data_IF_153335668409
#
_entry.id   IF_153335668409
#
_cell.length_a   1.000
_cell.length_b   1.000
_cell.length_c   1.000
_cell.angle_alpha   90.00
_cell.angle_beta   90.00
_cell.angle_gamma   90.00
#
_symmetry.space_group_name_H-M   'P 1'
#
loop_
_entity.id
_entity.type
_entity.pdbx_description
1 polymer ?
#
# COMPACT_ATOMS: atom_id res chain seq x y z
N UNK A 1 -26.79 -12.38 -9.75
CA UNK A 1 -26.28 -12.39 -8.26
C UNK A 1 -25.68 -13.77 -7.74
N UNK A 2 -24.18 -13.73 -7.64
CA UNK A 2 -23.40 -14.73 -7.49
C UNK A 2 -23.58 -15.05 -6.06
N UNK A 3 -23.81 -16.36 -5.32
CA UNK A 3 -24.04 -15.78 -3.87
C UNK A 3 -22.83 -16.46 -3.43
N UNK A 4 -22.26 -16.03 -2.19
CA UNK A 4 -21.17 -16.17 -1.32
C UNK A 4 -21.46 -17.40 -1.06
N UNK A 5 -20.73 -18.63 -1.83
CA UNK A 5 -20.55 -20.04 -1.92
C UNK A 5 -19.76 -19.83 -0.20
N UNK A 6 -20.46 -20.55 0.74
CA UNK A 6 -19.88 -21.10 2.19
C UNK A 6 -18.93 -22.22 1.64
N UNK A 7 -17.44 -21.77 1.44
CA UNK A 7 -16.43 -22.97 1.61
C UNK A 7 -16.43 -24.06 2.52
N UNK A 8 -17.31 -24.72 2.28
CA UNK A 8 -17.71 -25.89 3.14
C UNK A 8 -15.97 -26.88 2.56
N UNK A 9 -14.90 -26.45 2.85
CA UNK A 9 -13.70 -27.34 2.21
C UNK A 9 -12.91 -27.38 3.34
N UNK A 10 -12.87 -28.69 3.84
CA UNK A 10 -11.92 -29.14 5.16
C UNK A 10 -12.09 -29.70 6.28
N UNK A 11 -12.43 -30.24 6.96
CA UNK A 11 -13.03 -31.03 7.63
C UNK A 11 -11.86 -30.48 9.49
N UNK A 12 -12.16 -29.28 9.50
CA UNK A 12 -12.42 -28.87 10.91
C UNK A 12 -13.59 -28.87 11.92
N UNK A 13 -13.73 -30.22 12.42
CA UNK A 13 -14.28 -30.46 13.71
C UNK A 13 -14.24 -29.86 14.66
N UNK A 14 -14.87 -28.57 14.59
CA UNK A 14 -14.90 -27.95 15.79
C UNK A 14 -15.33 -28.74 17.05
N UNK A 15 -14.26 -29.05 17.83
CA UNK A 15 -14.59 -29.53 19.33
C UNK A 15 -15.28 -28.75 19.94
N UNK A 16 -16.19 -29.39 20.95
CA UNK A 16 -16.48 -28.08 22.23
C UNK A 16 -15.89 -27.51 22.59
N UNK A 17 -14.35 -27.55 23.04
CA UNK A 17 -13.23 -27.04 23.44
C UNK A 17 -12.25 -26.17 22.63
N UNK A 18 -12.70 -25.61 21.38
CA UNK A 18 -11.68 -25.15 20.92
C UNK A 18 -12.59 -23.55 20.66
N UNK A 19 -11.37 -22.47 21.25
CA UNK A 19 -12.36 -21.24 21.75
C UNK A 19 -12.24 -20.42 20.32
N UNK A 20 -12.82 -19.89 19.77
CA UNK A 20 -13.11 -19.12 19.24
C UNK A 20 -11.67 -18.38 18.91
N UNK A 21 -10.98 -17.55 19.86
CA UNK A 21 -9.36 -17.31 19.86
C UNK A 21 -8.84 -17.93 18.91
N UNK A 22 -9.23 -19.32 19.25
CA UNK A 22 -7.47 -20.63 18.37
C UNK A 22 -7.73 -20.47 17.12
N UNK A 23 -9.57 -21.29 16.65
CA UNK A 23 -9.74 -20.80 15.33
C UNK A 23 -9.15 -19.73 14.63
N UNK A 24 -9.46 -18.31 15.37
CA UNK A 24 -9.24 -16.82 14.44
C UNK A 24 -7.59 -17.07 14.61
N UNK A 25 -6.75 -17.24 14.96
CA UNK A 25 -4.79 -17.78 15.40
C UNK A 25 -4.93 -18.58 13.96
N UNK A 26 -5.44 -19.76 14.12
CA UNK A 26 -5.13 -20.59 13.01
C UNK A 26 -5.82 -20.19 11.89
N UNK A 27 -6.59 -19.59 11.68
CA UNK A 27 -7.36 -18.89 10.33
C UNK A 27 -6.10 -17.71 9.96
N UNK A 28 -5.83 -17.01 10.65
CA UNK A 28 -4.66 -16.10 10.52
C UNK A 28 -3.35 -16.12 9.86
N UNK A 29 -2.78 -17.46 10.79
CA UNK A 29 -1.36 -18.38 10.28
C UNK A 29 -1.80 -18.92 8.78
N UNK A 30 -3.12 -19.02 8.58
CA UNK A 30 -3.18 -20.02 7.50
C UNK A 30 -3.38 -18.59 5.96
N UNK A 31 -4.02 -17.25 6.66
CA UNK A 31 -3.62 -16.36 5.70
C UNK A 31 -2.21 -15.76 5.33
N UNK A 32 -1.60 -16.29 6.39
CA UNK A 32 -0.02 -15.81 6.22
C UNK A 32 0.98 -16.73 5.64
N UNK A 33 0.37 -17.94 5.47
CA UNK A 33 0.84 -19.09 4.28
C UNK A 33 0.55 -18.66 3.21
N UNK A 34 -0.70 -18.45 3.31
CA UNK A 34 -0.91 -17.85 1.51
C UNK A 34 -0.65 -16.61 1.08
N UNK A 35 -0.07 -15.88 1.94
CA UNK A 35 0.78 -14.57 1.66
C UNK A 35 2.30 -14.77 1.30
N UNK A 36 2.72 -16.03 1.87
CA UNK A 36 3.95 -16.44 1.74
C UNK A 36 4.45 -17.50 0.23
N UNK A 37 2.98 -17.88 -0.04
CA UNK A 37 2.92 -18.64 -1.49
C UNK A 37 2.68 -17.72 -2.14
N UNK A 38 2.23 -16.53 -2.41
CA UNK A 38 1.77 -15.73 -3.56
C UNK A 38 0.74 -15.70 -3.67
N UNK A 39 -0.14 -16.23 -3.36
CA UNK A 39 -1.88 -16.75 -3.25
C UNK A 39 -2.81 -15.53 -2.19
N UNK A 40 -2.72 -14.48 -3.11
CA UNK A 40 -2.88 -13.04 -2.11
C UNK A 40 -5.25 -12.97 -2.14
N UNK A 41 -5.78 -13.64 -3.21
CA UNK A 41 -6.99 -13.74 -3.11
C UNK A 41 -7.47 -14.98 -1.87
N UNK A 42 -6.81 -16.04 -1.77
CA UNK A 42 -6.74 -16.54 -0.81
C UNK A 42 -6.62 -16.43 0.85
N UNK A 43 -5.39 -15.43 0.76
CA UNK A 43 -5.29 -14.45 2.10
C UNK A 43 -5.99 -13.92 2.17
N UNK A 44 -6.92 -13.34 1.43
CA UNK A 44 -7.59 -11.78 1.23
C UNK A 44 -9.40 -12.51 2.14
N UNK A 45 -9.19 -13.75 1.66
CA UNK A 45 -10.66 -14.61 2.64
C UNK A 45 -10.15 -14.55 3.83
N UNK A 46 -8.45 -15.07 3.94
CA UNK A 46 -9.02 -16.21 5.44
C UNK A 46 -8.76 -14.54 6.48
N UNK A 47 -8.27 -13.18 6.16
CA UNK A 47 -8.03 -11.94 6.72
C UNK A 47 -9.64 -11.63 7.35
N UNK A 48 -10.11 -11.85 6.31
CA UNK A 48 -11.79 -11.15 6.17
C UNK A 48 -12.60 -12.21 7.05
N UNK A 49 -12.09 -13.58 7.28
CA UNK A 49 -13.18 -14.07 8.25
C UNK A 49 -12.74 -14.01 8.96
N UNK A 50 -10.89 -13.78 9.91
CA UNK A 50 -10.77 -13.14 11.13
C UNK A 50 -11.34 -12.10 11.60
N UNK A 51 -11.88 -11.62 10.78
CA UNK A 51 -12.19 -9.85 11.15
C UNK A 51 -13.55 -10.13 11.54
N UNK A 52 -14.08 -10.96 10.73
CA UNK A 52 -15.57 -11.74 11.11
C UNK A 52 -16.34 -12.28 12.33
N UNK A 53 -15.17 -13.38 12.81
CA UNK A 53 -15.02 -13.96 13.88
C UNK A 53 -14.62 -12.99 14.98
N UNK A 54 -13.57 -11.95 14.88
CA UNK A 54 -13.43 -10.83 16.04
C UNK A 54 -14.33 -10.61 16.45
N UNK A 55 -15.36 -10.27 15.42
CA UNK A 55 -16.26 -9.24 16.08
C UNK A 55 -17.40 -9.90 17.11
N UNK A 56 -17.26 -10.99 16.62
CA UNK A 56 -18.23 -12.15 17.27
C UNK A 56 -17.73 -12.41 18.73
N UNK A 57 -16.61 -12.10 18.82
CA UNK A 57 -15.84 -12.41 20.01
C UNK A 57 -16.11 -11.53 21.35
N UNK A 58 -16.78 -12.50 22.66
CA UNK A 58 -16.61 -11.49 23.79
C UNK A 58 -16.08 -12.27 24.43
N UNK A 59 -14.94 -10.74 25.15
CA UNK A 59 -13.55 -10.73 25.53
C UNK A 59 -13.66 -12.56 27.04
N UNK A 60 -15.03 -12.21 27.73
CA UNK A 60 -15.31 -13.38 29.12
C UNK A 60 -15.43 -14.49 28.11
N UNK A 61 -15.57 -14.78 27.14
CA UNK A 61 -16.36 -15.72 26.03
C UNK A 61 -14.69 -16.29 26.36
N UNK A 62 -13.86 -15.68 25.26
CA UNK A 62 -12.56 -16.09 24.95
C UNK A 62 -11.38 -16.20 25.30
N UNK A 63 -11.55 -15.66 26.90
CA UNK A 63 -10.23 -15.32 28.08
C UNK A 63 -9.25 -14.78 27.37
N UNK A 64 -10.07 -13.55 26.68
CA UNK A 64 -8.53 -12.60 25.98
C UNK A 64 -9.10 -11.22 26.11
N UNK A 65 -8.41 -10.45 26.50
CA UNK A 65 -8.71 -8.89 26.64
C UNK A 65 -9.09 -8.23 25.40
N UNK A 66 -10.32 -7.45 25.47
CA UNK A 66 -10.92 -6.84 24.51
C UNK A 66 -9.33 -6.14 23.05
N UNK A 67 -8.44 -5.19 23.89
CA UNK A 67 -7.11 -5.36 23.80
C UNK A 67 -6.17 -5.92 22.42
N UNK A 68 -6.39 -7.58 23.30
CA UNK A 68 -5.90 -8.46 22.12
C UNK A 68 -6.71 -8.69 21.02
N UNK A 69 -7.89 -8.62 21.23
CA UNK A 69 -8.95 -8.92 20.27
C UNK A 69 -8.82 -7.76 18.82
N UNK A 70 -8.62 -6.44 20.10
CA UNK A 70 -8.27 -5.42 18.38
C UNK A 70 -7.08 -5.45 18.48
N UNK A 71 -5.72 -6.10 18.91
CA UNK A 71 -4.67 -5.92 18.04
C UNK A 71 -4.63 -7.16 16.68
N UNK A 72 -5.28 -8.00 17.15
CA UNK A 72 -5.99 -9.46 16.34
C UNK A 72 -6.43 -8.42 14.54
N UNK A 73 -7.75 -8.08 14.97
CA UNK A 73 -8.28 -7.33 14.31
C UNK A 73 -7.14 -6.02 13.45
N UNK A 74 -6.75 -5.62 14.07
CA UNK A 74 -5.66 -4.31 13.44
C UNK A 74 -4.59 -5.03 12.92
N UNK A 75 -4.28 -6.00 13.05
CA UNK A 75 -2.46 -7.46 12.48
C UNK A 75 -3.54 -7.38 11.10
N UNK A 76 -5.03 -7.97 11.15
CA UNK A 76 -5.63 -8.64 9.59
C UNK A 76 -5.61 -7.33 8.85
N UNK A 77 -6.15 -5.95 9.13
CA UNK A 77 -6.59 -5.22 8.50
C UNK A 77 -5.36 -4.39 7.76
N UNK A 78 -4.18 -4.59 8.85
CA UNK A 78 -2.53 -4.31 8.13
C UNK A 78 -2.53 -5.58 6.67
N UNK A 79 -2.55 -6.72 7.24
CA UNK A 79 -2.44 -7.77 5.77
C UNK A 79 -3.24 -7.61 4.76
N UNK A 80 -4.24 -6.94 5.05
CA UNK A 80 -5.13 -6.95 3.85
C UNK A 80 -4.71 -5.98 3.21
N UNK A 81 -4.56 -5.18 3.80
CA UNK A 81 -4.04 -3.37 2.50
C UNK A 81 -2.71 -3.97 1.89
N UNK A 82 -1.96 -5.07 2.32
CA UNK A 82 -0.78 -5.61 1.67
C UNK A 82 -1.43 -6.33 0.77
N UNK A 83 -2.02 -7.30 0.63
CA UNK A 83 -3.05 -7.73 -0.18
C UNK A 83 -3.43 -7.55 -1.25
N UNK A 84 -4.24 -6.22 -1.00
CA UNK A 84 -4.53 -5.26 -1.90
C UNK A 84 -3.87 -4.63 -3.07
N UNK A 85 -3.07 -4.09 -2.19
CA UNK A 85 -1.36 -3.47 -3.01
C UNK A 85 -1.05 -4.46 -4.13
N UNK A 86 -0.75 -5.77 -3.87
CA UNK A 86 -0.42 -6.43 -4.61
C UNK A 86 -1.09 -7.19 -5.70
N UNK A 87 -2.48 -6.94 -5.22
CA UNK A 87 -3.26 -7.52 -6.27
C UNK A 87 -3.84 -6.49 -7.05
N UNK A 88 -3.19 -4.80 -7.19
CA UNK A 88 -3.80 -3.58 -7.72
C UNK A 88 -5.49 -3.25 -6.93
N UNK A 89 -5.46 -3.33 -6.04
CA UNK A 89 -6.88 -3.28 -5.60
C UNK A 89 -7.34 -2.13 -4.80
N UNK A 90 -6.43 -0.75 -5.54
CA UNK A 90 -6.26 0.50 -4.89
C UNK A 90 -7.39 0.91 -3.66
N UNK A 91 -8.37 0.74 -4.13
CA UNK A 91 -9.77 1.42 -3.18
C UNK A 91 -9.55 0.51 -1.90
N UNK A 92 -9.68 -0.64 -2.28
CA UNK A 92 -9.75 -1.53 -1.05
C UNK A 92 -8.42 -1.47 -0.58
N UNK A 93 -7.37 -1.59 -0.93
CA UNK A 93 -6.23 -1.07 -0.09
C UNK A 93 -6.10 0.28 0.71
N UNK A 94 -6.22 1.33 0.49
CA UNK A 94 -6.48 2.57 0.86
C UNK A 94 -7.23 2.12 2.40
N UNK A 95 -8.83 1.70 1.93
CA UNK A 95 -9.70 1.49 3.16
C UNK A 95 -9.25 0.81 4.49
N UNK A 96 -8.54 -0.86 3.69
CA UNK A 96 -7.94 -1.62 4.80
C UNK A 96 -6.63 -0.96 5.53
N UNK A 97 -6.28 -0.42 5.00
CA UNK A 97 -4.80 0.78 5.59
C UNK A 97 -5.05 1.19 6.73
N UNK A 98 -6.26 2.44 6.31
CA UNK A 98 -7.14 3.21 6.57
C UNK A 98 -7.77 2.60 8.01
N UNK A 99 -8.49 1.52 8.01
CA UNK A 99 -9.41 1.27 9.16
C UNK A 99 -7.73 0.11 10.31
N UNK A 100 -6.73 0.15 9.26
CA UNK A 100 -5.82 -0.93 10.22
C UNK A 100 -5.24 0.33 11.46
N UNK A 101 -5.53 2.25 11.28
CA UNK A 101 -5.07 2.78 11.97
C UNK A 101 -6.32 3.19 12.91
N UNK A 102 -6.92 3.69 11.84
CA UNK A 102 -8.61 4.21 12.47
C UNK A 102 -9.56 3.12 14.21
N UNK A 103 -9.31 2.04 13.38
CA UNK A 103 -10.28 0.70 13.81
C UNK A 103 -11.61 0.73 12.88
N UNK A 104 -12.86 0.38 13.30
CA UNK A 104 -13.95 -0.17 12.61
C UNK A 104 -14.81 0.90 13.01
N UNK A 105 -14.36 2.05 13.92
CA UNK A 105 -16.17 3.18 14.62
C UNK A 105 -15.76 4.15 13.90
N UNK A 106 -17.01 4.93 13.68
CA UNK A 106 -17.34 6.06 12.88
C UNK A 106 -18.20 7.08 13.66
N UNK A 107 -17.88 7.56 15.04
CA UNK A 107 -16.54 8.24 14.72
C UNK A 107 -15.06 7.39 15.23
N UNK A 108 -13.14 7.70 15.15
CA UNK A 108 -12.22 6.92 15.70
C UNK A 108 -12.70 6.63 17.17
N UNK A 109 -12.67 5.69 17.63
CA UNK A 109 -12.32 5.35 18.95
C UNK A 109 -10.52 5.12 19.03
N UNK A 110 -10.49 5.98 20.54
CA UNK A 110 -8.77 6.09 20.93
C UNK A 110 -8.58 4.79 21.27
N UNK A 111 -9.58 3.75 21.84
CA UNK A 111 -8.77 2.57 22.41
C UNK A 111 -8.77 1.57 21.00
N UNK A 112 -9.07 1.86 19.95
CA UNK A 112 -8.36 1.04 18.69
C UNK A 112 -7.11 1.43 18.39
N UNK A 113 -6.27 2.56 18.82
CA UNK A 113 -5.14 3.11 18.54
C UNK A 113 -4.14 1.94 19.51
N UNK A 114 -4.23 0.54 18.84
CA UNK A 114 -2.87 -0.25 19.67
C UNK A 114 -1.71 -0.87 18.49
N UNK A 115 -2.02 -0.49 17.13
CA UNK A 115 -0.61 -0.45 16.38
C UNK A 115 0.52 0.03 17.19
N UNK A 116 1.64 -0.73 17.17
CA UNK A 116 2.95 0.07 17.13
C UNK A 116 3.35 1.24 16.09
N UNK A 117 4.44 2.14 16.73
CA UNK A 117 4.95 3.19 15.43
C UNK A 117 4.95 2.72 14.27
N UNK A 118 6.25 1.56 14.51
CA UNK A 118 6.35 0.71 12.95
C UNK A 118 5.26 0.44 12.22
N UNK A 119 4.32 0.42 13.20
CA UNK A 119 3.02 -0.91 11.92
C UNK A 119 2.30 0.75 11.72
N UNK A 120 2.04 1.19 12.82
CA UNK A 120 1.27 2.46 11.92
C UNK A 120 1.82 3.71 10.85
N UNK A 121 3.60 3.39 10.68
CA UNK A 121 4.20 3.92 9.57
C UNK A 121 3.87 2.99 8.46
N UNK A 122 4.03 1.51 8.29
CA UNK A 122 3.54 0.69 7.21
C UNK A 122 2.55 0.94 6.82
N UNK A 123 1.28 1.30 7.65
CA UNK A 123 0.00 1.33 7.55
C UNK A 123 -0.53 2.67 6.57
N UNK A 124 0.48 3.55 6.87
CA UNK A 124 0.24 4.68 6.31
C UNK A 124 0.41 4.82 4.82
N UNK A 125 2.15 4.53 5.34
CA UNK A 125 2.91 3.81 3.88
C UNK A 125 1.92 3.17 2.67
N UNK A 126 1.64 2.19 3.31
CA UNK A 126 0.37 1.61 2.13
C UNK A 126 -0.78 2.12 1.77
N UNK A 127 -1.70 3.12 2.85
CA UNK A 127 -2.58 4.19 2.43
C UNK A 127 -1.64 5.37 1.45
N UNK A 128 -0.83 5.28 1.71
CA UNK A 128 -0.54 6.81 1.11
C UNK A 128 0.03 6.17 -0.89
N UNK A 129 0.66 4.70 -0.57
CA UNK A 129 0.67 4.06 -1.95
C UNK A 129 -0.64 4.00 -2.61
N UNK A 130 -1.26 3.41 -2.42
CA UNK A 130 -2.93 3.39 -3.26
C UNK A 130 -3.17 4.43 -2.99
N UNK A 131 -3.53 5.35 -2.47
CA UNK A 131 -3.76 6.65 -2.88
C UNK A 131 -3.25 7.97 -3.64
N UNK A 132 -2.10 7.27 -4.16
CA UNK A 132 -1.56 8.50 -5.25
C UNK A 132 -1.81 7.36 -6.27
N UNK A 133 -2.28 5.92 -6.81
CA UNK A 133 -2.76 5.17 -7.60
C UNK A 133 -4.13 5.92 -8.08
N UNK A 134 -4.59 5.88 -6.92
CA UNK A 134 -6.54 5.95 -6.93
C UNK A 134 -6.64 7.52 -8.05
N UNK A 135 -5.47 8.75 -7.20
CA UNK A 135 -5.12 10.20 -7.59
C UNK A 135 -4.87 9.81 -9.11
N UNK A 136 -3.85 9.05 -9.45
CA UNK A 136 -3.39 9.13 -10.67
C UNK A 136 -4.53 8.46 -11.86
N UNK A 137 -5.69 7.29 -11.48
CA UNK A 137 -6.64 6.98 -12.36
C UNK A 137 -6.12 5.42 -12.76
N UNK A 138 -5.55 5.00 -12.06
CA UNK A 138 -5.05 3.94 -12.44
C UNK A 138 -6.14 2.76 -12.28
N UNK A 139 -6.41 1.77 -12.93
CA UNK A 139 -7.39 0.63 -13.05
C UNK A 139 -7.35 0.24 -11.86
N UNK A 140 -8.65 0.36 -11.07
CA UNK A 140 -8.40 -1.03 -9.81
C UNK A 140 -9.26 -1.80 -9.98
N UNK A 141 -8.57 -3.10 -10.10
CA UNK A 141 -9.21 -4.29 -10.64
C UNK A 141 -9.87 -4.85 -9.52
N UNK A 142 -10.33 -4.65 -8.34
CA UNK A 142 -11.41 -4.50 -7.23
C UNK A 142 -12.68 -3.78 -7.37
N UNK A 143 -12.53 -2.69 -8.58
CA UNK A 143 -13.82 -2.20 -8.33
C UNK A 143 -14.36 -2.40 -9.29
N UNK A 144 -15.60 -2.75 -8.34
CA UNK A 144 -17.24 -3.06 -8.79
C UNK A 144 -17.63 -2.16 -9.98
N UNK A 145 -17.67 -2.14 -11.60
CA UNK A 145 -18.12 -1.34 -12.35
C UNK A 145 -19.22 -0.39 -12.11
N UNK A 146 -19.63 0.65 -12.35
CA UNK A 146 -21.06 1.05 -11.81
C UNK A 146 -21.95 0.48 -12.77
N UNK A 147 -22.99 -0.12 -12.11
CA UNK A 147 -24.13 -0.63 -12.55
C UNK A 147 -24.69 -0.07 -13.54
N UNK A 148 -24.13 -0.21 -14.81
CA UNK A 148 -25.00 0.50 -15.90
C UNK A 148 -26.32 1.01 -15.92
N UNK A 149 -27.35 0.73 -15.28
CA UNK A 149 -28.51 0.89 -15.14
C UNK A 149 -29.01 1.85 -13.96
N UNK A 150 -28.48 2.28 -13.03
CA UNK A 150 -28.89 3.11 -12.27
C UNK A 150 -28.24 4.58 -12.30
N UNK A 151 -28.81 5.60 -12.57
CA UNK A 151 -28.24 6.54 -12.29
C UNK A 151 -28.43 7.01 -11.02
N UNK A 152 -27.26 7.04 -10.30
CA UNK A 152 -27.05 6.87 -8.21
C UNK A 152 -27.22 8.38 -8.20
N UNK A 153 -28.68 9.55 -8.34
CA UNK A 153 -28.75 10.22 -7.37
C UNK A 153 -28.56 10.16 -6.42
N UNK A 154 -29.14 8.83 -5.65
CA UNK A 154 -28.50 8.31 -4.11
C UNK A 154 -27.56 9.30 -3.56
N UNK A 155 -27.60 9.50 -2.68
CA UNK A 155 -26.60 10.56 -1.28
C UNK A 155 -26.05 8.95 -0.64
N UNK A 156 -25.55 8.41 -1.45
CA UNK A 156 -24.59 7.65 -0.45
C UNK A 156 -23.32 8.16 -0.05
N UNK A 157 -22.79 7.62 0.98
CA UNK A 157 -21.41 8.70 1.63
C UNK A 157 -20.05 9.07 0.62
N UNK A 158 -20.24 10.04 0.51
CA UNK A 158 -19.68 10.68 -0.85
C UNK A 158 -17.97 9.81 -0.41
N UNK A 159 -17.65 9.29 -1.40
CA UNK A 159 -16.45 8.33 -1.02
C UNK A 159 -15.19 9.85 -1.29
N UNK A 160 -14.86 9.99 -0.45
CA UNK A 160 -14.00 11.27 -0.50
C UNK A 160 -12.76 10.80 -0.84
N UNK A 161 -12.60 11.50 -2.25
CA UNK A 161 -11.30 11.05 -2.86
C UNK A 161 -10.35 11.55 -2.66
N UNK A 162 -9.14 10.83 -2.10
CA UNK A 162 -7.67 11.43 -1.41
C UNK A 162 -7.45 12.36 -2.37
N UNK A 163 -6.87 13.90 -1.49
CA UNK A 163 -6.03 14.32 -2.71
C UNK A 163 -4.64 14.44 -2.10
N UNK A 164 -3.93 15.46 -3.05
CA UNK A 164 -2.81 15.16 -3.20
C UNK A 164 -1.84 15.47 -1.39
N UNK A 165 -2.74 16.96 -0.69
CA UNK A 165 -2.11 17.34 0.52
C UNK A 165 -2.53 16.41 1.47
N UNK A 166 -3.42 15.58 1.38
CA UNK A 166 -3.88 14.57 2.14
C UNK A 166 -3.43 13.61 2.26
N UNK A 167 -2.56 12.99 1.26
CA UNK A 167 -1.58 12.20 1.12
C UNK A 167 -0.08 13.07 1.38
N UNK A 168 0.42 13.61 1.47
CA UNK A 168 1.55 14.77 2.44
C UNK A 168 1.36 14.82 3.46
N UNK A 169 0.35 15.22 3.89
CA UNK A 169 0.17 15.00 5.47
C UNK A 169 0.21 13.51 6.13
N UNK A 170 -0.48 12.52 5.26
CA UNK A 170 -0.29 11.08 6.20
C UNK A 170 1.29 10.74 6.22
N UNK A 171 2.00 11.00 5.06
CA UNK A 171 3.08 10.65 4.68
C UNK A 171 4.08 11.51 6.11
N UNK A 172 3.87 12.49 5.89
CA UNK A 172 4.62 13.32 7.27
C UNK A 172 4.43 12.75 8.73
N UNK A 173 3.39 12.03 8.92
CA UNK A 173 2.92 11.61 10.01
C UNK A 173 3.32 10.25 10.15
N UNK A 174 3.98 9.19 8.51
CA UNK A 174 4.60 8.35 8.18
C UNK A 174 5.92 8.46 8.87
N UNK A 175 6.16 9.43 8.41
CA UNK A 175 7.83 9.96 8.59
C UNK A 175 8.32 10.21 10.14
N UNK A 176 7.34 10.76 11.26
CA UNK A 176 7.27 11.19 12.12
C UNK A 176 7.26 9.95 13.22
N UNK A 177 6.44 8.64 12.90
CA UNK A 177 7.15 6.96 13.29
C UNK A 177 8.23 6.62 13.02
N UNK A 178 8.61 6.81 12.02
CA UNK A 178 9.69 6.62 11.29
C UNK A 178 10.31 7.16 10.40
N UNK A 179 11.20 8.45 11.23
CA UNK A 179 11.83 9.30 10.14
C UNK A 179 13.56 8.77 9.13
N UNK A 180 13.87 7.57 9.39
CA UNK A 180 14.67 6.78 8.21
C UNK A 180 14.14 6.07 7.58
N UNK A 181 13.18 5.96 7.29
CA UNK A 181 12.62 5.04 6.10
C UNK A 181 12.67 5.72 4.76
N UNK A 182 13.20 5.36 4.22
CA UNK A 182 14.51 5.50 2.63
C UNK A 182 12.51 5.29 1.50
N UNK A 183 12.00 4.24 1.68
CA UNK A 183 10.73 4.51 0.87
C UNK A 183 9.74 5.89 0.86
N UNK A 184 9.47 5.53 2.26
CA UNK A 184 8.66 7.05 2.83
C UNK A 184 9.38 8.55 2.47
N UNK A 185 10.66 8.31 2.22
CA UNK A 185 11.21 9.78 2.31
C UNK A 185 11.31 10.48 0.21
N UNK A 186 11.13 8.68 -0.02
CA UNK A 186 11.35 8.70 -1.74
C UNK A 186 10.00 9.24 -2.07
N UNK A 187 8.98 8.69 -1.54
CA UNK A 187 7.50 8.84 -1.62
C UNK A 187 6.94 10.07 -1.52
N UNK A 188 7.82 10.92 -0.36
CA UNK A 188 7.64 12.15 -0.03
C UNK A 188 7.67 13.22 -0.70
N UNK A 189 9.19 12.91 -1.32
CA UNK A 189 9.89 13.44 -2.45
C UNK A 189 8.83 13.88 -3.58
N UNK A 190 8.05 12.82 -4.36
CA UNK A 190 7.67 12.59 -5.57
C UNK A 190 6.14 13.24 -5.79
N UNK A 191 5.50 13.37 -4.43
CA UNK A 191 4.41 13.86 -3.94
C UNK A 191 4.47 15.64 -3.43
N UNK A 192 5.24 15.81 -3.29
CA UNK A 192 5.70 17.13 -3.33
C UNK A 192 6.11 18.09 -4.20
N UNK A 193 6.81 17.05 -5.44
CA UNK A 193 6.95 17.80 -6.65
C UNK A 193 5.60 17.72 -7.66
N UNK A 194 4.82 16.77 -7.28
CA UNK A 194 3.47 17.24 -7.88
C UNK A 194 2.82 17.91 -7.43
N UNK A 195 2.43 18.74 -5.88
CA UNK A 195 1.99 19.28 -5.60
C UNK A 195 2.77 20.71 -5.88
N UNK A 196 4.07 20.80 -6.41
CA UNK A 196 4.48 22.01 -6.61
C UNK A 196 3.92 21.96 -8.55
N UNK A 197 3.91 21.27 -9.01
CA UNK A 197 3.54 20.84 -10.42
C UNK A 197 2.28 22.03 -10.39
N UNK A 198 1.18 21.23 -10.02
CA UNK A 198 -0.36 21.68 -9.53
C UNK A 198 -0.38 23.15 -9.41
N UNK A 199 0.39 23.44 -8.34
CA UNK A 199 0.50 24.88 -7.60
C UNK A 199 0.89 25.80 -8.79
N UNK A 200 1.79 25.38 -9.91
CA UNK A 200 2.67 26.19 -10.99
C UNK A 200 1.59 26.15 -12.01
N UNK A 201 0.75 25.26 -12.23
CA UNK A 201 -0.35 24.86 -13.29
C UNK A 201 -1.47 25.82 -13.19
N UNK A 202 -2.27 25.63 -11.92
CA UNK A 202 -2.91 26.73 -11.38
C UNK A 202 -2.90 28.29 -11.22
N UNK A 203 -1.59 28.34 -10.95
CA UNK A 203 -1.09 29.64 -11.44
C UNK A 203 -0.84 30.35 -12.74
N UNK A 204 -0.57 29.20 -13.57
CA UNK A 204 -0.30 29.66 -15.24
C UNK A 204 -1.82 30.05 -15.73
N UNK A 205 -2.79 28.88 -15.50
CA UNK A 205 -4.37 29.20 -15.13
C UNK A 205 -4.70 30.59 -15.14
N UNK A 206 -4.54 30.91 -13.81
CA UNK A 206 -5.22 32.15 -13.25
C UNK A 206 -4.24 33.22 -13.88
N UNK A 207 -2.93 33.22 -14.10
CA UNK A 207 -2.39 34.30 -15.18
C UNK A 207 -3.11 34.67 -16.56
N UNK A 208 -3.49 33.48 -17.20
CA UNK A 208 -4.14 33.60 -18.39
C UNK A 208 -5.40 33.97 -18.60
N UNK A 209 -6.49 33.86 -17.26
CA UNK A 209 -7.82 34.36 -17.11
C UNK A 209 -7.47 35.91 -16.85
N UNK A 210 -6.36 36.34 -16.22
CA UNK A 210 -6.46 37.82 -15.90
C UNK A 210 -5.72 38.65 -16.37
N UNK A 211 -5.08 37.88 -17.67
CA UNK A 211 -4.26 38.52 -18.85
C UNK A 211 -5.40 39.04 -20.02
N UNK A 212 -6.82 38.28 -19.83
CA UNK A 212 -7.15 38.60 -21.40
C UNK A 212 -8.57 39.97 -21.44
N UNK A 213 -8.08 40.97 -20.33
CA UNK A 213 -9.22 41.92 -20.34
C UNK A 213 -8.79 43.18 -20.96
N UNK A 214 -7.22 43.31 -21.78
CA UNK A 214 -6.84 44.83 -21.92
C UNK A 214 -7.32 44.43 -23.57
N UNK A 215 -8.51 44.85 -24.40
CA UNK A 215 -9.47 44.60 -25.46
C UNK A 215 -10.36 45.26 -25.85
N UNK A 216 -11.45 45.87 -25.07
CA UNK A 216 -12.82 46.67 -25.41
C UNK A 216 -12.97 48.03 -25.08
N UNK A 217 -11.86 48.96 -25.86
CA UNK A 217 -11.88 50.11 -26.17
C UNK A 217 -11.75 50.47 -27.67
N UNK A 218 -12.58 49.59 -28.23
CA UNK A 218 -12.95 50.15 -29.67
C UNK A 218 -14.31 50.48 -30.05
N UNK A 219 -15.06 50.99 -29.05
CA UNK A 219 -16.00 51.70 -29.34
C UNK A 219 -15.31 53.04 -30.98
N UNK A 220 -15.47 52.34 -31.83
CA UNK A 220 -15.66 52.90 -33.19
C UNK A 220 -16.86 52.12 -34.10
N UNK A 221 -18.21 52.78 -34.25
CA UNK A 221 -18.91 52.25 -34.81
C UNK A 221 -18.57 52.22 -36.70
N UNK A 222 -19.39 50.89 -37.13
CA UNK A 222 -20.02 51.31 -38.19
C UNK A 222 -21.45 50.65 -38.33
N UNK A 223 -22.61 50.97 -38.19
CA UNK A 223 -23.98 51.18 -38.00
C UNK A 223 -23.71 50.32 -39.72
N UNK A 224 -24.51 49.41 -40.09
CA UNK A 224 -24.54 49.02 -41.88
C UNK A 224 -25.44 47.17 -41.38
N UNK A 225 -26.74 47.83 -41.27
CA UNK A 225 -27.74 46.51 -41.14
C UNK A 225 -28.01 46.16 -42.24
N UNK A 226 -27.67 44.39 -42.89
CA UNK A 226 -28.35 44.31 -43.63
C UNK A 226 -29.04 42.66 -43.37
N UNK A 227 -30.30 42.29 -43.72
CA UNK A 227 -30.80 41.32 -43.45
C UNK A 227 -30.63 40.08 -44.59
N UNK A 228 -30.77 38.80 -43.98
CA UNK A 228 -31.73 37.29 -44.54
C UNK A 228 -30.64 36.96 -45.97
N UNK A 229 -30.23 36.03 -45.40
CA UNK A 229 -29.66 34.68 -46.58
C UNK A 229 -29.48 32.99 -45.90
N UNK A 230 -30.50 32.50 -45.99
CA UNK A 230 -30.87 30.95 -45.30
C UNK A 230 -29.79 30.18 -46.34
N UNK A 231 -28.83 29.78 -46.09
CA UNK A 231 -28.16 28.33 -47.13
C UNK A 231 -27.62 27.19 -45.99
N UNK A 232 -28.35 26.29 -46.36
CA UNK A 232 -27.81 25.15 -45.64
C UNK A 232 -26.70 24.50 -47.05
N UNK A 233 -25.55 23.11 -46.31
CA UNK A 233 -24.52 22.71 -46.85
C UNK A 233 -23.89 22.62 -45.25
N UNK A 234 -24.03 20.99 -45.49
CA UNK A 234 -23.38 19.95 -45.79
C UNK A 234 -21.92 19.92 -45.64
N UNK A 235 -21.12 18.91 -45.49
CA UNK A 235 -20.16 18.38 -45.66
C UNK A 235 -18.97 19.28 -44.88
N UNK A 236 -18.15 18.80 -43.29
CA UNK A 236 -16.73 18.91 -43.73
C UNK A 236 -16.19 18.71 -42.36
N UNK A 237 -15.08 17.68 -42.23
CA UNK A 237 -14.05 17.32 -40.91
C UNK A 237 -14.26 17.69 -39.46
N UNK A 238 -14.04 16.52 -39.04
CA UNK A 238 -14.27 16.13 -38.17
C UNK A 238 -12.30 16.33 -38.03
N UNK A 239 -11.72 17.48 -37.72
CA UNK A 239 -10.19 17.48 -37.43
C UNK A 239 -9.79 16.79 -35.92
N UNK A 240 -9.07 15.71 -36.45
CA UNK A 240 -8.25 15.11 -35.07
C UNK A 240 -7.58 15.39 -34.22
N UNK A 241 -7.80 15.15 -33.03
CA UNK A 241 -7.29 15.73 -31.56
C UNK A 241 -6.06 15.58 -31.97
N UNK A 242 -4.73 16.57 -31.42
CA UNK A 242 -3.59 16.26 -31.18
C UNK A 242 -3.17 15.18 -30.55
N UNK A 243 -2.60 14.04 -30.90
CA UNK A 243 -1.79 12.76 -30.05
C UNK A 243 -1.31 13.51 -29.24
N UNK A 244 -1.59 12.55 -27.94
CA UNK A 244 -0.93 12.08 -26.17
C UNK A 244 0.51 11.32 -27.02
N UNK A 245 1.05 12.66 -26.95
CA UNK A 245 2.92 12.00 -27.36
C UNK A 245 3.07 10.73 -26.06
N UNK A 246 3.12 9.74 -26.57
CA UNK A 246 3.86 8.54 -25.59
C UNK A 246 5.00 9.16 -25.83
N UNK A 247 5.90 9.23 -24.12
CA UNK A 247 7.22 8.90 -23.61
C UNK A 247 7.66 7.60 -23.64
N UNK A 248 8.09 7.39 -24.29
CA UNK A 248 9.29 6.01 -24.49
C UNK A 248 10.26 6.61 -24.29
N UNK A 249 11.04 6.52 -22.80
CA UNK A 249 12.15 7.36 -22.32
C UNK A 249 12.35 5.82 -21.02
N UNK A 250 13.59 4.50 -21.66
CA UNK A 250 14.18 3.77 -20.64
C UNK A 250 14.47 4.26 -19.07
N UNK A 251 14.17 3.02 -18.68
CA UNK A 251 14.89 2.48 -17.49
C UNK A 251 14.79 0.79 -17.82
N UNK A 252 15.95 0.74 -18.59
CA UNK A 252 16.66 -0.23 -18.72
C UNK A 252 17.72 -0.33 -17.71
N UNK A 253 17.54 -1.00 -16.27
CA UNK A 253 18.99 -1.44 -15.93
C UNK A 253 18.81 -2.63 -16.21
N UNK A 254 20.05 -2.97 -16.82
CA UNK A 254 20.65 -4.93 -16.93
C UNK A 254 19.97 -5.67 -16.15
N UNK A 255 19.31 -6.43 -16.14
CA UNK A 255 19.57 -7.69 -15.64
C UNK A 255 20.55 -8.04 -15.32
N UNK A 256 21.50 -8.31 -14.03
CA UNK A 256 22.08 -9.79 -13.60
C UNK A 256 21.03 -9.93 -12.75
N UNK A 257 20.22 -11.06 -13.76
CA UNK A 257 19.22 -11.58 -13.01
C UNK A 257 19.55 -12.93 -12.19
N UNK A 258 19.08 -12.48 -10.97
CA UNK A 258 19.53 -13.35 -9.68
C UNK A 258 17.84 -13.76 -9.68
N UNK A 259 17.49 -15.10 -9.95
CA UNK A 259 16.58 -15.83 -10.20
C UNK A 259 15.54 -14.81 -8.71
N UNK A 260 14.23 -14.52 -8.87
CA UNK A 260 13.05 -14.02 -7.93
C UNK A 260 12.74 -14.60 -6.31
N UNK A 261 12.99 -15.94 -6.63
CA UNK A 261 12.69 -16.60 -5.38
C UNK A 261 13.48 -16.88 -4.38
N UNK A 262 15.45 -16.31 -5.07
CA UNK A 262 16.89 -16.69 -4.47
C UNK A 262 16.67 -15.46 -3.54
N UNK A 263 16.29 -14.13 -3.90
CA UNK A 263 16.33 -13.21 -3.50
C UNK A 263 15.54 -13.00 -1.34
N UNK A 264 14.27 -13.26 -1.87
CA UNK A 264 13.52 -13.36 -1.00
C UNK A 264 13.63 -14.59 -0.13
N UNK A 265 14.72 -15.55 -0.36
CA UNK A 265 14.60 -16.82 0.42
C UNK A 265 16.16 -16.44 1.87
N UNK A 266 17.09 -15.40 0.95
CA UNK A 266 18.38 -14.75 1.49
C UNK A 266 18.05 -13.99 2.03
N UNK A 267 16.83 -12.88 1.88
CA UNK A 267 16.48 -12.22 3.13
C UNK A 267 15.66 -12.90 4.30
N UNK A 268 15.07 -13.74 4.04
CA UNK A 268 14.48 -14.68 5.39
C UNK A 268 15.47 -14.81 6.28
N UNK A 269 16.57 -15.39 5.34
CA UNK A 269 17.56 -16.82 6.72
C UNK A 269 18.62 -15.25 6.99
N UNK A 270 18.84 -14.06 6.40
CA UNK A 270 19.31 -13.03 6.68
C UNK A 270 18.65 -12.46 8.45
N UNK A 271 17.61 -12.18 8.26
CA UNK A 271 16.44 -12.04 9.26
C UNK A 271 16.81 -12.71 10.63
N UNK A 272 16.18 -14.20 10.15
CA UNK A 272 16.62 -15.51 11.42
C UNK A 272 17.66 -15.34 11.69
N UNK A 273 19.00 -15.33 10.89
CA UNK A 273 20.53 -15.07 11.72
C UNK A 273 20.84 -14.14 12.63
N UNK A 274 19.99 -12.61 12.17
CA UNK A 274 20.27 -12.11 13.35
C UNK A 274 19.54 -11.75 14.37
N UNK A 275 18.28 -12.56 13.97
CA UNK A 275 17.48 -12.83 15.68
C UNK A 275 18.53 -14.18 16.54
N UNK A 276 19.13 -14.79 15.63
CA UNK A 276 19.58 -16.45 16.48
C UNK A 276 21.37 -16.25 17.16
N UNK A 277 21.72 -14.64 16.99
CA UNK A 277 22.92 -14.48 17.19
C UNK A 277 23.75 -14.60 18.52
N UNK A 278 21.68 -14.29 19.32
CA UNK A 278 22.14 -13.84 20.81
C UNK A 278 21.70 -15.63 21.82
N UNK A 279 20.63 -15.86 20.72
CA UNK A 279 19.85 -17.21 21.72
C UNK A 279 20.06 -18.19 21.39
N UNK A 280 21.25 -18.95 20.05
CA UNK A 280 21.57 -20.05 20.21
C UNK A 280 22.95 -20.34 18.87
N UNK A 281 23.96 -20.18 19.72
CA UNK A 281 25.15 -20.34 18.60
C UNK A 281 25.54 -21.47 18.20
N UNK A 282 24.76 -22.23 18.51
CA UNK A 282 25.46 -23.92 18.20
C UNK A 282 24.52 -23.73 16.17
N UNK A 283 23.03 -23.16 16.49
CA UNK A 283 22.41 -23.02 15.41
C UNK A 283 22.39 -21.94 14.07
N UNK A 284 22.57 -20.91 14.69
CA UNK A 284 23.45 -19.69 13.76
C UNK A 284 24.88 -20.36 13.01
N UNK A 285 25.65 -21.07 13.73
CA UNK A 285 27.32 -21.67 13.00
C UNK A 285 25.73 -22.57 11.96
N UNK A 286 25.49 -23.33 12.22
CA UNK A 286 24.85 -24.43 11.28
C UNK A 286 23.94 -23.08 9.76
N UNK A 287 23.46 -22.57 10.18
CA UNK A 287 22.64 -21.76 9.50
C UNK A 287 23.43 -20.94 8.02
N UNK A 288 24.93 -20.25 8.88
CA UNK A 288 25.47 -19.88 8.40
C UNK A 288 26.52 -20.40 7.64
N UNK A 289 26.69 -21.65 7.78
CA UNK A 289 27.38 -22.66 7.00
C UNK A 289 26.33 -22.83 5.53
N UNK A 290 25.01 -23.67 6.04
CA UNK A 290 24.14 -23.61 4.76
C UNK A 290 23.86 -22.30 3.72
N UNK A 291 24.28 -21.26 4.14
CA UNK A 291 23.88 -19.94 3.36
C UNK A 291 25.50 -19.92 2.57
N UNK A 292 26.52 -19.76 3.55
CA UNK A 292 27.64 -20.32 2.43
C UNK A 292 27.83 -21.29 1.63
N UNK A 293 27.53 -22.25 1.55
CA UNK A 293 26.75 -23.34 0.59
C UNK A 293 26.73 -23.14 -0.23
N UNK A 294 25.06 -22.76 -0.33
CA UNK A 294 24.26 -22.06 -1.20
C UNK A 294 24.51 -21.17 -1.89
N UNK A 295 25.37 -20.17 -1.55
CA UNK A 295 25.97 -18.91 -2.13
C UNK A 295 27.00 -19.36 -3.22
N UNK A 296 28.32 -20.47 -2.47
CA UNK A 296 28.61 -21.16 -3.40
C UNK A 296 28.26 -22.08 -4.55
N UNK A 297 27.43 -22.94 -4.36
CA UNK A 297 26.23 -23.74 -5.35
C UNK A 297 26.14 -22.40 -6.40
N UNK A 298 25.43 -21.38 -6.35
CA UNK A 298 24.82 -20.68 -7.20
C UNK A 298 25.64 -20.05 -7.98
N UNK A 299 26.64 -19.96 -7.35
CA UNK A 299 28.06 -18.84 -7.81
C UNK A 299 27.79 -17.78 -7.88
N UNK A 300 27.07 -17.11 -6.65
CA UNK A 300 26.86 -15.95 -6.25
C UNK A 300 27.70 -15.66 -4.80
N UNK A 301 28.86 -15.25 -5.12
CA UNK A 301 29.59 -14.80 -4.25
C UNK A 301 29.37 -13.22 -3.20
N UNK A 302 28.98 -13.74 -1.73
CA UNK A 302 28.29 -12.34 -1.41
C UNK A 302 28.90 -11.96 -0.41
N UNK A 303 30.52 -11.28 -0.74
CA UNK A 303 31.42 -10.85 -0.20
C UNK A 303 30.80 -8.83 0.44
N UNK A 304 30.27 -8.85 -0.38
CA UNK A 304 29.24 -7.35 -0.39
C UNK A 304 27.81 -7.70 0.50
N UNK A 305 27.26 -9.09 0.55
CA UNK A 305 26.14 -9.25 1.16
C UNK A 305 26.52 -9.79 2.51
N UNK A 306 27.39 -10.18 3.02
CA UNK A 306 27.82 -10.35 4.44
C UNK A 306 28.32 -9.51 4.97
N UNK A 307 28.96 -8.67 4.15
CA UNK A 307 29.17 -7.55 4.92
C UNK A 307 28.32 -6.53 5.11
N UNK A 308 27.16 -6.40 4.19
CA UNK A 308 25.80 -5.61 4.80
C UNK A 308 25.01 -5.79 5.64
N UNK A 309 25.22 -7.26 5.97
CA UNK A 309 24.31 -8.35 6.77
C UNK A 309 25.29 -7.87 8.63
N UNK A 310 26.57 -6.88 8.42
CA UNK A 310 27.48 -6.53 9.46
C UNK A 310 28.25 -8.03 10.08
N UNK A 311 28.38 -9.15 9.14
CA UNK A 311 29.44 -10.06 9.66
C UNK A 311 30.54 -10.06 8.99
N UNK A 312 31.91 -9.44 9.94
CA UNK A 312 33.01 -9.73 9.19
C UNK A 312 33.49 -11.26 9.32
N UNK A 313 33.84 -11.34 7.95
CA UNK A 313 34.64 -12.92 7.31
C UNK A 313 35.85 -13.68 8.03
N UNK A 314 35.82 -12.53 9.20
CA UNK A 314 37.20 -13.61 10.02
C UNK A 314 36.13 -13.98 11.40
N UNK A 315 35.10 -13.96 11.63
CA UNK A 315 34.16 -14.05 12.68
C UNK A 315 34.83 -13.54 14.34
N UNK A 316 35.41 -12.51 14.24
CA UNK A 316 35.33 -12.08 15.72
C UNK A 316 34.67 -10.87 15.86
N UNK A 317 33.66 -11.47 16.83
CA UNK A 317 32.46 -10.35 17.50
C UNK A 317 33.63 -9.58 18.10
N UNK A 318 32.90 -7.90 17.36
CA UNK A 318 34.01 -6.78 17.81
C UNK A 318 33.11 -6.37 19.83
N UNK A 319 34.18 -6.62 20.57
CA UNK A 319 34.12 -6.70 22.07
C UNK A 319 33.64 -5.07 22.02
N UNK A 320 32.27 -4.98 22.71
CA UNK A 320 32.65 -3.09 23.04
C UNK A 320 33.38 -3.06 24.01
N UNK A 321 34.81 -2.51 24.00
CA UNK A 321 35.52 -2.07 25.10
C UNK A 321 35.29 -0.90 25.51
N UNK A 322 34.47 -1.04 26.58
CA UNK A 322 33.96 0.03 27.87
C UNK A 322 35.37 0.72 27.60
N UNK A 323 35.16 2.40 27.26
CA UNK A 323 35.81 3.37 27.31
C UNK A 323 35.39 4.41 28.56
N UNK A 324 36.56 2.88 29.95
CA UNK A 324 36.17 4.25 31.32
C UNK A 324 37.36 5.00 31.10
N UNK A 325 37.19 6.77 30.99
CA UNK A 325 37.98 7.81 31.08
C UNK A 325 37.75 8.20 32.39
N UNK A 326 39.11 8.26 33.42
CA UNK A 326 39.65 9.07 34.41
C UNK A 326 38.71 10.66 34.47
#
# INVERSE_FOLDING_TARGET
MSGLGLYTGDDYKLTEDDSLWDMAEETKKLGNKYVADGRYPDAIQRYSEVIMQARQMKPEVVKKDEKEIRILVQSCYLNLSMCFLKSDQWQHAYNSAHRAIQGDEDPPNPQHDVLSQAQKAKALFRKCTAAVKLIDGVEDKGAVPPSNGASNSGSGPSRVRPTLENVDKDITKALACEPKDVELLKLQKVIRDRLKEEKQAEKAKMKGFLGTKKGADSIGGNDERKPSGSTAGDGGQVTAAPGTQRLDDGLNLDDRKVGGDDAEYFTEMIGELNEMVQDDPEKFAELKEKLRQRCADNNALPEDFLKRAGVDVDGTAKKAEDEDDD
#
